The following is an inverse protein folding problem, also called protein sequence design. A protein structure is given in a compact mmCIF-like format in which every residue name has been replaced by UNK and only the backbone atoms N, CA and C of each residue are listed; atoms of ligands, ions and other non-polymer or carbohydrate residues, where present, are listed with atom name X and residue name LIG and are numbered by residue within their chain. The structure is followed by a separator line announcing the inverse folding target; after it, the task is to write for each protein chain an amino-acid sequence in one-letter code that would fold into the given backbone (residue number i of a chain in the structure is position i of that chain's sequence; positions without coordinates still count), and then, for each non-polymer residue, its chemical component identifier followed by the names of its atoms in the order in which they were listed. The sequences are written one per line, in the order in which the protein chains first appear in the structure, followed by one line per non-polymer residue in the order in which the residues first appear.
data_IF_911069505045
#
_entry.id   IF_911069505045
#
_cell.length_a   1.000
_cell.length_b   1.000
_cell.length_c   1.000
_cell.angle_alpha   90.00
_cell.angle_beta   90.00
_cell.angle_gamma   90.00
#
_symmetry.space_group_name_H-M   'P 1'
#
loop_
_entity.id
_entity.type
_entity.pdbx_description
1 polymer ?
#
# COMPACT_ATOMS: atom_id res chain seq x y z
N UNK A 1 29.34 -41.28 -36.26
CA UNK A 1 28.51 -39.93 -37.15
C UNK A 1 28.91 -39.43 -35.83
N UNK A 2 29.41 -38.00 -35.66
CA UNK A 2 29.25 -36.86 -34.37
C UNK A 2 28.59 -36.22 -34.91
N UNK A 3 27.36 -35.93 -33.80
CA UNK A 3 26.37 -34.85 -33.70
C UNK A 3 27.06 -33.68 -33.06
N UNK A 4 27.73 -32.67 -34.06
CA UNK A 4 27.64 -31.02 -33.82
C UNK A 4 26.32 -30.45 -33.40
N UNK A 5 26.15 -30.51 -32.48
CA UNK A 5 25.06 -29.50 -31.41
C UNK A 5 25.87 -28.07 -32.16
N UNK A 6 24.76 -27.62 -32.64
CA UNK A 6 25.13 -25.85 -33.47
C UNK A 6 25.09 -25.32 -31.94
N UNK A 7 26.19 -25.35 -30.94
CA UNK A 7 26.04 -23.96 -30.32
C UNK A 7 25.47 -22.76 -30.75
N UNK A 8 24.35 -22.58 -30.33
CA UNK A 8 23.00 -21.68 -30.42
C UNK A 8 23.94 -20.39 -29.86
N UNK A 9 24.41 -19.19 -30.14
CA UNK A 9 25.63 -18.52 -29.88
C UNK A 9 24.16 -17.35 -28.69
N UNK A 10 24.14 -18.02 -27.53
CA UNK A 10 23.56 -17.08 -26.89
C UNK A 10 23.29 -15.46 -26.36
N UNK A 11 22.32 -14.92 -26.60
CA UNK A 11 22.08 -13.57 -26.48
C UNK A 11 23.05 -12.61 -25.77
N UNK A 12 23.82 -11.73 -25.70
CA UNK A 12 24.53 -11.06 -25.05
C UNK A 12 23.92 -10.65 -23.47
N UNK A 13 24.62 -10.47 -22.40
CA UNK A 13 23.68 -9.97 -20.78
C UNK A 13 23.51 -8.45 -21.08
N UNK A 14 24.22 -7.65 -22.42
CA UNK A 14 23.89 -6.21 -22.18
C UNK A 14 22.68 -6.40 -23.48
N UNK A 15 22.48 -7.33 -24.50
CA UNK A 15 21.00 -7.00 -24.87
C UNK A 15 19.94 -7.79 -24.06
N UNK A 16 20.17 -8.46 -23.35
CA UNK A 16 18.96 -9.32 -21.93
C UNK A 16 18.72 -8.11 -21.18
N UNK A 17 19.56 -7.35 -20.98
CA UNK A 17 19.53 -5.85 -20.22
C UNK A 17 18.81 -4.54 -20.75
N UNK A 18 18.58 -4.27 -21.91
CA UNK A 18 18.25 -3.62 -22.73
C UNK A 18 16.67 -3.83 -23.06
N UNK A 19 16.70 -5.16 -23.10
CA UNK A 19 15.10 -5.43 -23.24
C UNK A 19 14.48 -5.77 -21.74
N UNK A 20 15.07 -6.33 -21.05
CA UNK A 20 14.48 -5.88 -19.83
C UNK A 20 14.41 -4.18 -19.35
N UNK A 21 14.72 -3.55 -19.74
CA UNK A 21 14.12 -2.37 -19.78
C UNK A 21 12.99 -1.53 -20.34
N UNK A 22 12.98 -2.58 -22.32
CA UNK A 22 12.39 -2.10 -23.01
C UNK A 22 10.69 -2.55 -22.07
N UNK A 23 10.94 -3.96 -21.32
CA UNK A 23 9.71 -4.87 -21.05
C UNK A 23 9.41 -3.53 -20.16
N UNK A 24 10.12 -3.05 -18.95
CA UNK A 24 9.63 -1.99 -17.95
C UNK A 24 8.66 -0.75 -18.55
N UNK A 25 9.35 -0.27 -19.76
CA UNK A 25 9.01 1.00 -19.77
C UNK A 25 7.87 0.64 -20.60
N UNK A 26 7.31 -0.74 -21.20
CA UNK A 26 6.33 -1.06 -22.18
C UNK A 26 5.31 -1.27 -20.83
N UNK A 27 5.18 -1.26 -19.77
CA UNK A 27 4.66 -1.71 -18.54
C UNK A 27 3.78 -0.27 -18.58
N UNK A 28 5.26 0.48 -18.04
CA UNK A 28 4.77 1.89 -17.40
C UNK A 28 3.79 2.46 -18.22
N UNK A 29 4.56 2.67 -19.45
CA UNK A 29 3.45 3.65 -20.55
C UNK A 29 2.65 3.16 -20.86
N UNK A 30 1.71 1.64 -20.86
CA UNK A 30 0.73 0.86 -21.06
C UNK A 30 -0.28 1.08 -19.67
N UNK A 31 0.90 1.41 -18.43
CA UNK A 31 0.03 1.73 -17.75
C UNK A 31 -0.46 3.20 -17.18
N UNK A 32 0.37 4.10 -17.85
CA UNK A 32 0.06 4.97 -17.79
C UNK A 32 -0.90 6.02 -18.89
N UNK A 33 -1.12 5.40 -19.52
CA UNK A 33 -2.01 5.57 -20.62
C UNK A 33 -3.31 4.82 -20.65
N UNK A 34 -3.24 4.38 -19.00
CA UNK A 34 -4.66 3.54 -18.80
C UNK A 34 -5.60 2.26 -19.53
N UNK A 35 -4.62 2.05 -20.59
CA UNK A 35 -4.78 0.90 -21.46
C UNK A 35 -5.36 -0.64 -21.15
N UNK A 36 -4.84 -0.79 -20.13
CA UNK A 36 -4.83 -1.99 -19.26
C UNK A 36 -4.77 -2.26 -17.70
N UNK A 37 -5.31 -3.11 -16.79
CA UNK A 37 -5.04 -3.42 -15.77
C UNK A 37 -3.70 -3.55 -15.09
N UNK A 38 -3.09 -3.40 -14.21
CA UNK A 38 -1.64 -3.72 -13.83
C UNK A 38 -1.04 -5.70 -13.93
N UNK A 39 -2.26 -5.88 -13.14
CA UNK A 39 -2.25 -7.42 -13.25
C UNK A 39 -2.22 -8.33 -15.03
N UNK A 40 -2.53 -7.85 -15.45
CA UNK A 40 -2.90 -8.05 -17.20
C UNK A 40 -1.33 -7.67 -17.93
N UNK A 41 -0.64 -6.31 -17.46
CA UNK A 41 0.66 -5.68 -18.08
C UNK A 41 1.88 -6.44 -17.32
N UNK A 42 1.92 -7.32 -16.23
CA UNK A 42 2.49 -8.12 -15.05
C UNK A 42 2.73 -9.22 -16.02
N UNK A 43 1.18 -9.87 -16.78
CA UNK A 43 1.24 -11.14 -17.11
C UNK A 43 1.70 -10.90 -18.81
N UNK A 44 1.78 -10.20 -19.64
CA UNK A 44 1.74 -10.67 -21.19
C UNK A 44 3.41 -9.61 -21.33
N UNK A 45 3.88 -8.75 -20.97
CA UNK A 45 5.16 -8.17 -21.54
C UNK A 45 6.10 -8.96 -20.90
N UNK A 46 6.19 -9.57 -19.47
CA UNK A 46 7.37 -10.50 -19.23
C UNK A 46 7.10 -11.96 -20.02
N UNK A 47 5.95 -11.83 -20.27
CA UNK A 47 5.68 -13.70 -21.19
C UNK A 47 6.32 -13.09 -22.32
N UNK A 48 6.08 -11.71 -23.03
CA UNK A 48 6.35 -11.93 -24.47
C UNK A 48 8.43 -11.70 -24.17
N UNK A 49 8.29 -10.83 -23.10
CA UNK A 49 10.26 -10.96 -23.21
C UNK A 49 10.51 -12.47 -22.76
N UNK A 50 10.30 -13.24 -22.27
CA UNK A 50 10.73 -14.86 -22.02
C UNK A 50 10.22 -15.55 -23.12
N UNK A 51 9.90 -15.34 -23.96
CA UNK A 51 9.74 -16.34 -25.66
C UNK A 51 10.92 -15.18 -25.77
N UNK A 52 11.04 -14.26 -25.96
CA UNK A 52 12.38 -13.49 -26.96
C UNK A 52 13.75 -14.06 -26.48
N UNK A 53 13.80 -14.13 -24.93
CA UNK A 53 14.89 -14.66 -24.43
C UNK A 53 15.04 -16.12 -24.69
N UNK A 54 13.99 -16.61 -24.68
CA UNK A 54 14.03 -18.50 -25.18
C UNK A 54 14.70 -18.29 -26.92
N UNK A 55 14.02 -17.56 -27.87
CA UNK A 55 14.35 -17.74 -28.90
C UNK A 55 16.13 -17.02 -29.28
N UNK A 56 16.61 -16.09 -28.47
CA UNK A 56 17.52 -15.73 -28.00
C UNK A 56 18.53 -16.88 -27.80
N UNK A 57 18.06 -17.96 -27.35
CA UNK A 57 18.96 -18.98 -26.39
C UNK A 57 19.47 -18.54 -24.99
N UNK A 58 19.13 -17.36 -24.50
CA UNK A 58 19.32 -17.17 -23.07
C UNK A 58 18.83 -18.25 -22.25
N UNK A 59 17.24 -17.89 -22.20
CA UNK A 59 16.53 -19.17 -21.23
C UNK A 59 16.12 -20.38 -22.49
N UNK A 60 15.36 -21.45 -21.66
CA UNK A 60 15.21 -23.01 -22.30
C UNK A 60 13.16 -22.33 -21.79
N UNK A 61 12.60 -23.34 -22.36
CA UNK A 61 10.95 -23.33 -22.10
C UNK A 61 11.06 -23.83 -20.52
N UNK A 62 11.96 -25.06 -19.98
CA UNK A 62 12.06 -25.09 -18.79
C UNK A 62 12.32 -24.04 -17.22
N UNK A 63 13.09 -23.50 -18.22
CA UNK A 63 13.32 -22.20 -17.49
C UNK A 63 12.94 -21.17 -17.11
N UNK A 64 11.66 -21.16 -17.99
CA UNK A 64 10.48 -20.20 -18.08
C UNK A 64 9.47 -20.39 -16.91
N UNK A 65 8.88 -21.97 -17.23
CA UNK A 65 8.28 -22.30 -15.97
C UNK A 65 8.71 -22.61 -14.80
N UNK A 66 10.41 -22.62 -14.70
CA UNK A 66 10.87 -22.71 -13.16
C UNK A 66 10.51 -21.23 -12.66
N UNK A 67 10.99 -20.33 -13.78
CA UNK A 67 10.96 -18.78 -13.24
C UNK A 67 9.62 -17.86 -12.58
N UNK A 68 8.42 -18.80 -13.34
CA UNK A 68 7.18 -18.16 -12.92
C UNK A 68 6.88 -19.25 -11.84
N UNK A 69 7.27 -20.26 -11.23
CA UNK A 69 7.19 -20.72 -10.33
C UNK A 69 7.24 -20.45 -9.15
N UNK A 70 8.57 -20.21 -9.15
CA UNK A 70 9.96 -19.20 -8.04
C UNK A 70 8.80 -18.05 -8.22
N UNK A 71 8.70 -17.11 -8.73
CA UNK A 71 8.04 -16.15 -8.71
C UNK A 71 6.53 -16.26 -7.77
N UNK A 72 5.56 -17.11 -8.06
CA UNK A 72 4.58 -17.64 -7.51
C UNK A 72 5.00 -17.98 -6.01
N UNK A 73 6.22 -18.65 -5.57
CA UNK A 73 6.35 -18.85 -4.54
C UNK A 73 6.61 -17.63 -3.95
N UNK A 74 6.81 -16.53 -4.09
CA UNK A 74 7.51 -15.25 -3.41
C UNK A 74 6.21 -14.60 -3.04
N UNK A 75 5.27 -14.51 -3.98
CA UNK A 75 3.78 -13.84 -3.91
C UNK A 75 2.58 -14.15 -3.46
N UNK A 76 2.72 -15.62 -3.23
CA UNK A 76 1.57 -16.74 -2.67
C UNK A 76 1.20 -15.96 -1.05
N UNK A 77 2.40 -16.09 -0.15
CA UNK A 77 2.17 -15.71 0.94
C UNK A 77 1.59 -14.01 0.89
N UNK A 78 2.21 -13.41 0.35
CA UNK A 78 1.45 -11.68 0.19
C UNK A 78 -0.38 -11.76 -0.44
N UNK A 79 0.03 -12.12 -1.31
CA UNK A 79 -1.70 -12.74 -1.57
C UNK A 79 -2.56 -12.94 -0.96
N UNK A 80 -2.17 -14.15 0.30
CA UNK A 80 -2.99 -14.08 1.07
C UNK A 80 -3.06 -13.46 2.30
N UNK A 81 -1.96 -12.37 2.62
CA UNK A 81 -2.28 -11.50 3.79
C UNK A 81 -3.16 -10.75 3.27
N UNK A 82 -3.01 -10.09 1.62
CA UNK A 82 -3.83 -8.89 1.15
C UNK A 82 -5.06 -9.79 1.07
N UNK A 83 -5.48 -10.68 1.03
CA UNK A 83 -7.16 -11.23 0.83
C UNK A 83 -7.71 -11.24 2.13
N UNK A 84 -6.95 -11.84 3.10
CA UNK A 84 -7.45 -12.24 4.85
C UNK A 84 -7.78 -11.05 5.77
N UNK A 85 -6.58 -9.73 5.04
CA UNK A 85 -6.23 -8.22 5.65
C UNK A 85 -7.63 -7.25 5.54
N UNK A 86 -7.91 -7.21 3.75
CA UNK A 86 -8.78 -6.86 2.88
C UNK A 86 -10.64 -7.54 3.91
N UNK A 87 -10.48 -8.72 3.94
CA UNK A 87 -11.57 -9.45 4.59
C UNK A 87 -12.17 -9.09 6.17
N UNK A 88 -10.62 -9.00 7.05
CA UNK A 88 -11.12 -8.82 8.00
C UNK A 88 -11.29 -7.51 8.57
N UNK A 89 -10.52 -5.89 8.10
CA UNK A 89 -11.09 -5.02 8.27
C UNK A 89 -12.36 -4.79 7.50
N UNK A 90 -12.71 -5.24 6.56
CA UNK A 90 -14.13 -4.94 6.22
C UNK A 90 -15.22 -5.87 6.73
N UNK A 91 -14.89 -6.66 7.63
CA UNK A 91 -16.09 -6.87 8.55
C UNK A 91 -16.33 -6.28 9.80
N UNK A 92 -14.69 -5.60 10.08
CA UNK A 92 -14.90 -5.31 11.40
C UNK A 92 -15.75 -3.57 10.81
N UNK A 93 -15.67 -3.35 9.54
CA UNK A 93 -16.09 -2.06 9.60
C UNK A 93 -17.59 -2.32 9.09
N UNK A 94 -18.08 -3.40 8.53
CA UNK A 94 -19.57 -4.02 8.31
C UNK A 94 -19.85 -3.95 10.10
N UNK A 95 -19.74 -4.77 10.81
CA UNK A 95 -19.59 -5.02 12.12
C UNK A 95 -20.02 -3.13 13.15
N UNK A 96 -19.24 -2.36 12.53
CA UNK A 96 -19.72 -0.99 13.10
C UNK A 96 -18.81 -0.26 14.03
N UNK A 97 -17.38 -1.51 13.86
CA UNK A 97 -16.03 -1.24 15.08
C UNK A 97 -15.93 0.08 15.16
N UNK A 98 -15.66 1.05 13.97
CA UNK A 98 -14.53 2.01 13.83
C UNK A 98 -15.97 3.07 13.83
N UNK A 99 -17.22 3.08 13.51
CA UNK A 99 -18.27 3.79 13.85
C UNK A 99 -18.44 4.03 15.45
N UNK A 100 -18.52 2.79 15.46
CA UNK A 100 -18.43 3.51 17.60
C UNK A 100 -16.88 4.22 18.15
N UNK A 101 -15.99 3.68 17.97
CA UNK A 101 -14.57 4.55 17.92
C UNK A 101 -14.95 5.87 17.87
N UNK A 102 -15.37 6.15 16.56
CA UNK A 102 -15.58 7.78 16.05
C UNK A 102 -16.45 8.22 16.84
N UNK A 103 -17.64 7.85 16.77
CA UNK A 103 -18.91 8.05 17.82
C UNK A 103 -18.34 8.55 19.25
N UNK A 104 -17.44 7.71 20.23
CA UNK A 104 -16.81 8.16 21.28
C UNK A 104 -15.78 9.13 21.08
N UNK A 105 -15.03 9.03 20.30
CA UNK A 105 -14.18 9.74 19.92
C UNK A 105 -15.08 11.46 19.75
N UNK A 106 -15.99 11.22 18.93
CA UNK A 106 -16.56 12.75 18.85
C UNK A 106 -17.52 13.52 20.10
N UNK A 107 -17.19 12.73 21.16
CA UNK A 107 -17.98 13.18 22.28
C UNK A 107 -16.91 14.09 23.06
N UNK A 108 -15.63 13.52 22.71
CA UNK A 108 -14.64 14.40 23.28
C UNK A 108 -14.37 15.29 22.79
N UNK A 109 -14.83 16.12 21.54
CA UNK A 109 -14.57 17.20 20.85
C UNK A 109 -15.33 18.16 21.34
N UNK A 110 -14.76 19.02 21.91
CA UNK A 110 -15.21 20.37 22.51
C UNK A 110 -14.97 21.58 21.54
N UNK A 111 -15.39 22.60 21.50
CA UNK A 111 -15.70 23.49 21.56
C UNK A 111 -13.80 24.43 20.86
N UNK A 112 -12.71 23.66 21.05
CA UNK A 112 -11.25 23.99 20.24
C UNK A 112 -10.90 23.32 19.32
N UNK A 113 -10.75 24.48 18.52
CA UNK A 113 -10.12 24.37 16.92
C UNK A 113 -8.93 23.15 16.96
N UNK A 114 -8.23 23.35 17.76
CA UNK A 114 -6.52 22.52 18.19
C UNK A 114 -7.34 20.72 18.12
N UNK A 115 -7.98 20.85 19.26
CA UNK A 115 -8.60 20.20 19.21
C UNK A 115 -9.60 19.26 18.12
N UNK A 116 -10.22 19.78 17.56
CA UNK A 116 -10.95 19.61 16.55
C UNK A 116 -9.94 18.39 15.59
N UNK A 117 -8.58 19.45 15.21
CA UNK A 117 -7.76 19.20 14.49
C UNK A 117 -6.81 18.11 14.83
N UNK A 118 -6.44 17.78 16.34
CA UNK A 118 -5.82 16.57 16.75
C UNK A 118 -6.61 15.22 16.38
N UNK A 119 -8.33 15.57 16.76
CA UNK A 119 -9.19 14.57 16.56
C UNK A 119 -9.42 13.86 15.21
N UNK A 120 -9.35 14.94 14.41
CA UNK A 120 -9.59 14.54 12.49
C UNK A 120 -8.24 13.97 12.90
N UNK A 121 -6.82 14.22 13.02
CA UNK A 121 -5.73 12.81 12.91
C UNK A 121 -6.07 11.74 13.15
N UNK A 122 -6.38 11.94 14.64
CA UNK A 122 -6.73 10.35 15.24
C UNK A 122 -7.76 9.37 14.74
N UNK A 123 -8.15 10.11 14.04
CA UNK A 123 -10.20 9.00 13.66
C UNK A 123 -9.30 8.87 12.03
N UNK A 124 -8.49 9.91 11.66
CA UNK A 124 -7.90 9.61 9.96
C UNK A 124 -6.87 7.94 10.38
N UNK A 125 -5.89 7.92 11.04
CA UNK A 125 -5.27 7.13 11.59
C UNK A 125 -5.96 5.83 12.06
N UNK A 126 -6.76 5.78 12.72
CA UNK A 126 -7.69 4.63 13.23
C UNK A 126 -8.45 4.44 11.96
N UNK A 127 -9.07 5.22 11.43
CA UNK A 127 -10.16 4.81 9.91
C UNK A 127 -9.53 4.35 8.86
N UNK A 128 -7.54 4.66 8.47
CA UNK A 128 -7.05 3.93 7.53
C UNK A 128 -6.12 2.12 8.01
N UNK A 129 -6.55 1.78 9.17
CA UNK A 129 -6.02 0.68 9.95
C UNK A 129 -6.52 -0.20 8.70
N UNK A 130 -7.30 -0.24 7.73
CA UNK A 130 -7.90 -1.15 6.84
C UNK A 130 -6.70 -0.93 5.23
N UNK A 131 -6.29 0.00 5.64
CA UNK A 131 -5.26 0.29 4.35
C UNK A 131 -6.05 0.92 2.98
N UNK A 132 -7.03 1.15 3.32
CA UNK A 132 -7.86 1.69 2.15
C UNK A 132 -7.98 3.37 1.91
N UNK A 133 -7.28 4.09 1.43
CA UNK A 133 -7.42 5.07 1.11
C UNK A 133 -9.15 6.06 0.63
N UNK A 134 -9.63 4.97 -0.07
CA UNK A 134 -11.13 5.42 -0.07
C UNK A 134 -12.54 5.06 1.39
N UNK A 135 -11.97 4.17 1.63
CA UNK A 135 -12.33 4.00 2.99
C UNK A 135 -12.55 5.07 4.10
N UNK A 136 -11.14 4.95 4.42
CA UNK A 136 -10.70 6.55 5.31
C UNK A 136 -11.67 7.40 5.02
N UNK A 137 -11.23 7.99 3.57
CA UNK A 137 -12.07 9.46 3.17
C UNK A 137 -13.94 9.28 3.86
N UNK A 138 -14.23 8.20 3.09
CA UNK A 138 -15.86 7.87 4.07
C UNK A 138 -16.28 7.63 5.12
N UNK A 139 -15.17 7.39 5.86
CA UNK A 139 -15.23 7.41 7.73
C UNK A 139 -14.99 9.16 7.97
N UNK A 140 -14.22 9.47 7.72
CA UNK A 140 -13.37 11.38 8.28
C UNK A 140 -14.32 12.02 8.09
N UNK A 141 -14.61 12.15 6.27
CA UNK A 141 -14.92 13.51 5.97
C UNK A 141 -16.21 13.50 6.48
N UNK A 142 -17.53 12.54 6.64
CA UNK A 142 -19.07 12.41 7.06
C UNK A 142 -18.84 12.85 8.48
N UNK A 143 -17.82 12.17 9.62
CA UNK A 143 -17.65 12.84 10.71
C UNK A 143 -16.87 14.27 10.98
N UNK A 144 -16.28 14.56 10.34
CA UNK A 144 -15.10 15.64 10.28
C UNK A 144 -16.14 16.71 9.73
N UNK A 145 -16.49 17.02 8.39
CA UNK A 145 -16.99 18.02 7.75
C UNK A 145 -17.82 19.06 8.58
N UNK A 146 -18.79 18.52 9.49
CA UNK A 146 -19.55 18.72 9.68
C UNK A 146 -19.39 19.65 10.83
N UNK A 147 -18.75 19.25 11.26
CA UNK A 147 -17.31 19.93 12.35
C UNK A 147 -16.90 21.05 12.22
N UNK A 148 -16.07 21.20 11.02
CA UNK A 148 -15.14 21.86 10.31
C UNK A 148 -16.36 23.18 9.64
N UNK A 149 -17.49 22.80 9.32
CA UNK A 149 -17.99 23.54 8.60
C UNK A 149 -18.60 24.78 9.85
N UNK A 150 -19.67 23.95 11.09
CA UNK A 150 -20.28 24.71 12.49
C UNK A 150 -19.07 25.42 12.97
N UNK A 151 -17.82 25.34 12.66
CA UNK A 151 -16.31 25.98 13.40
C UNK A 151 -15.67 26.97 12.48
N UNK A 152 -16.29 27.08 11.04
CA UNK A 152 -15.71 27.85 10.21
C UNK A 152 -14.05 27.97 9.86
N UNK A 153 -14.03 26.46 10.44
CA UNK A 153 -12.78 25.94 9.83
C UNK A 153 -12.60 25.60 8.30
N UNK A 154 -11.53 25.79 7.61
CA UNK A 154 -11.48 25.12 6.09
C UNK A 154 -11.51 23.60 5.95
N UNK A 155 -12.12 23.32 4.90
CA UNK A 155 -12.10 21.91 4.42
C UNK A 155 -10.81 21.36 3.71
N UNK A 156 -10.02 22.04 3.06
CA UNK A 156 -8.15 21.75 2.87
C UNK A 156 -7.50 21.52 3.71
N UNK A 157 -7.84 22.14 5.29
CA UNK A 157 -7.26 21.62 6.58
C UNK A 157 -7.88 20.45 7.12
N UNK A 158 -9.12 19.70 7.13
CA UNK A 158 -9.26 18.54 7.21
C UNK A 158 -8.93 17.82 6.61
N UNK A 159 -9.02 18.14 5.00
CA UNK A 159 -7.78 16.83 3.99
C UNK A 159 -6.77 16.92 4.04
N UNK A 160 -5.62 18.01 4.19
CA UNK A 160 -4.65 18.36 4.21
C UNK A 160 -4.16 16.78 5.90
N UNK A 161 -5.05 17.22 7.09
CA UNK A 161 -4.30 16.03 7.94
C UNK A 161 -4.49 14.67 7.61
N UNK A 162 -5.97 14.84 7.42
CA UNK A 162 -6.36 13.03 7.20
C UNK A 162 -5.19 12.44 6.21
N UNK A 163 -4.88 13.48 4.62
CA UNK A 163 -4.16 12.49 4.17
C UNK A 163 -2.26 12.10 4.59
N UNK A 164 -1.58 13.08 5.61
CA UNK A 164 -0.54 13.02 5.98
C UNK A 164 -0.61 11.77 6.94
N UNK A 165 -2.12 11.53 7.93
CA UNK A 165 -2.07 10.81 8.76
C UNK A 165 -2.28 9.06 8.16
N UNK A 166 -3.40 9.31 7.16
CA UNK A 166 -3.20 7.99 5.84
C UNK A 166 -1.81 7.29 5.07
N UNK A 167 -0.90 8.09 4.86
CA UNK A 167 0.80 8.10 4.41
C UNK A 167 1.54 7.35 5.53
N UNK A 168 1.01 7.83 7.35
CA UNK A 168 1.55 7.19 8.20
C UNK A 168 1.20 5.63 8.20
N UNK A 169 0.06 5.71 7.98
CA UNK A 169 -0.62 4.19 8.63
C UNK A 169 -0.10 3.31 7.02
N UNK A 170 -0.06 3.90 6.12
CA UNK A 170 0.21 3.27 4.88
C UNK A 170 1.81 2.43 4.72
N UNK A 171 2.35 2.34 5.75
CA UNK A 171 3.31 2.20 6.00
C UNK A 171 3.25 0.34 7.02
N UNK A 172 1.90 0.47 7.56
CA UNK A 172 1.19 -0.80 8.10
C UNK A 172 1.94 -2.00 7.27
N UNK A 173 1.75 -3.48 7.49
CA UNK A 173 2.23 -4.44 7.13
C UNK A 173 1.23 -4.68 6.15
N UNK A 174 0.60 -4.87 5.70
CA UNK A 174 -0.67 -5.23 5.22
C UNK A 174 -1.47 -4.18 4.11
N UNK A 175 -0.50 -2.89 4.85
CA UNK A 175 -0.85 -1.47 3.71
C UNK A 175 0.45 -2.18 2.19
N UNK A 176 -0.61 -1.68 1.13
CA UNK A 176 0.12 -1.61 0.02
C UNK A 176 1.56 -1.69 -0.69
N UNK A 177 1.94 -0.19 -0.32
CA UNK A 177 3.29 -0.18 -0.47
C UNK A 177 4.49 -1.00 0.37
N UNK A 178 4.37 -1.54 2.37
CA UNK A 178 4.84 -2.60 2.21
C UNK A 178 4.93 -3.76 1.60
N UNK A 179 3.97 -3.88 1.32
CA UNK A 179 3.51 -5.69 0.89
C UNK A 179 4.32 -5.70 -0.12
N UNK A 180 4.17 -4.80 -1.47
CA UNK A 180 4.63 -4.79 -2.87
C UNK A 180 6.13 -4.94 -2.35
N UNK A 181 6.66 -3.97 -1.80
CA UNK A 181 7.97 -4.16 -1.41
C UNK A 181 8.82 -5.18 -0.92
N UNK A 182 7.72 -5.75 0.50
CA UNK A 182 8.31 -7.31 0.63
C UNK A 182 8.21 -8.12 0.18
N UNK A 183 7.50 -8.35 -0.85
CA UNK A 183 7.32 -9.19 -2.30
C UNK A 183 8.21 -9.28 -2.67
N UNK A 184 8.81 -8.05 -3.49
CA UNK A 184 10.25 -7.88 -3.61
C UNK A 184 11.66 -8.00 -3.31
N UNK A 185 11.41 -7.99 -2.45
CA UNK A 185 12.99 -8.47 -1.53
C UNK A 185 12.44 -9.95 -1.57
N UNK A 186 11.66 -10.58 -1.10
CA UNK A 186 11.61 -11.97 -0.84
C UNK A 186 11.28 -12.41 0.52
N UNK A 187 11.05 -11.52 1.52
CA UNK A 187 10.66 -11.79 2.63
C UNK A 187 9.20 -10.83 3.25
N UNK A 188 9.00 -11.49 4.42
CA UNK A 188 7.49 -11.29 5.40
C UNK A 188 7.37 -9.62 5.18
N UNK A 189 5.91 -9.47 4.85
CA UNK A 189 5.41 -8.08 5.05
C UNK A 189 6.02 -7.53 6.43
N UNK A 190 5.96 -8.42 7.35
CA UNK A 190 6.21 -8.15 9.03
C UNK A 190 8.01 -7.79 9.25
N UNK A 191 8.27 -8.44 8.96
CA UNK A 191 10.35 -8.31 9.17
C UNK A 191 10.10 -7.31 8.70
N UNK A 192 9.99 -6.29 6.83
CA UNK A 192 9.95 -5.50 6.47
C UNK A 192 9.38 -4.50 7.48
N UNK A 193 8.38 -4.56 7.91
CA UNK A 193 8.01 -3.75 8.84
C UNK A 193 8.70 -3.39 10.27
N UNK A 194 8.88 -4.05 10.70
CA UNK A 194 9.70 -4.35 11.86
C UNK A 194 10.69 -3.24 11.89
N UNK A 195 11.36 -3.06 10.44
CA UNK A 195 12.80 -2.17 10.46
C UNK A 195 11.76 -0.92 10.00
N UNK A 196 10.64 -0.46 9.55
CA UNK A 196 10.19 0.98 9.25
C UNK A 196 8.98 1.55 10.43
N UNK A 197 9.17 0.27 11.49
CA UNK A 197 8.15 0.72 12.72
C UNK A 197 8.58 2.05 13.39
N UNK A 198 10.24 2.18 13.75
CA UNK A 198 10.77 3.48 14.46
C UNK A 198 10.42 4.44 13.86
N UNK A 199 10.08 4.62 12.36
CA UNK A 199 10.44 5.71 10.99
C UNK A 199 8.52 5.99 11.12
N UNK A 200 7.46 4.69 11.18
CA UNK A 200 6.32 4.96 11.54
C UNK A 200 5.63 5.08 12.99
N UNK A 201 6.51 5.26 13.81
CA UNK A 201 6.17 5.94 14.92
C UNK A 201 6.79 7.41 14.68
N UNK A 202 7.91 7.67 14.89
CA UNK A 202 8.43 9.00 14.56
C UNK A 202 7.05 10.00 13.28
N UNK A 203 6.59 9.34 12.43
CA UNK A 203 5.59 9.88 11.55
C UNK A 203 4.45 10.22 12.05
N UNK A 204 3.85 9.10 13.15
CA UNK A 204 2.34 9.28 14.14
C UNK A 204 2.66 10.62 15.13
N UNK A 205 3.94 11.26 15.46
CA UNK A 205 4.05 12.11 15.68
C UNK A 205 4.23 12.85 15.45
N UNK A 206 5.00 13.06 14.24
CA UNK A 206 4.87 14.11 13.39
C UNK A 206 3.76 14.17 12.59
N UNK A 207 3.21 13.52 12.29
CA UNK A 207 1.29 13.79 12.03
C UNK A 207 0.65 14.38 13.22
N UNK A 208 0.60 14.05 14.26
CA UNK A 208 -0.01 14.71 15.37
C UNK A 208 0.61 16.21 15.39
N UNK A 209 1.85 16.42 15.64
CA UNK A 209 2.12 18.09 15.72
C UNK A 209 1.82 18.96 14.40
N UNK A 210 1.74 18.19 13.37
CA UNK A 210 0.93 19.17 11.98
C UNK A 210 -0.47 19.22 12.03
N UNK A 211 -0.83 18.66 12.93
CA UNK A 211 -2.16 18.69 13.32
C UNK A 211 -2.67 19.20 14.54
N UNK A 212 -1.80 19.59 15.04
CA UNK A 212 -1.88 20.97 16.50
C UNK A 212 -1.37 22.02 15.52
N UNK A 213 -0.57 22.25 14.93
CA UNK A 213 0.14 23.73 13.80
C UNK A 213 -0.91 23.70 13.22
N UNK A 214 -1.51 23.40 12.09
CA UNK A 214 -2.91 23.38 11.07
C UNK A 214 -3.62 24.20 12.52
N UNK A 215 -4.42 23.69 13.38
CA UNK A 215 -5.04 23.84 14.97
C UNK A 215 -5.11 25.28 15.11
N UNK A 216 -3.45 25.56 15.68
CA UNK A 216 -3.26 26.90 15.74
C UNK A 216 -3.43 27.85 14.49
N UNK A 217 -2.90 27.45 13.42
CA UNK A 217 -2.90 28.20 12.13
C UNK A 217 -4.52 28.63 11.82
N UNK A 218 -5.53 27.84 12.10
CA UNK A 218 -7.10 28.07 12.05
C UNK A 218 -7.72 28.87 13.26
N UNK A 219 -7.16 28.50 14.61
CA UNK A 219 -7.33 29.53 15.39
C UNK A 219 -6.74 31.14 15.15
N UNK A 220 -5.94 31.27 14.43
CA UNK A 220 -5.53 32.92 14.33
C UNK A 220 -6.32 32.79 13.14
N UNK A 221 -6.18 32.79 12.36
CA UNK A 221 -7.62 32.88 11.38
C UNK A 221 -8.96 33.34 11.84
N UNK A 222 -9.42 32.91 13.19
CA UNK A 222 -10.63 33.17 13.34
C UNK A 222 -11.59 32.01 13.46
N UNK A 223 -11.23 31.08 13.27
CA UNK A 223 -11.99 29.52 13.15
C UNK A 223 -12.17 29.51 14.53
N UNK A 224 -13.39 28.89 15.05
CA UNK A 224 -13.85 28.79 16.25
C UNK A 224 -15.45 29.01 16.33
N UNK A 225 -16.59 28.39 17.74
CA UNK A 225 -17.72 28.76 17.76
C UNK A 225 -17.65 30.23 18.19
N UNK A 226 -16.80 31.09 18.67
CA UNK A 226 -16.63 32.04 19.18
C UNK A 226 -15.95 33.26 18.56
N UNK A 227 -15.45 32.24 17.05
CA UNK A 227 -14.24 33.00 16.82
C UNK A 227 -14.66 34.43 15.81
N UNK A 228 -14.07 35.44 15.64
CA UNK A 228 -14.47 36.27 14.65
C UNK A 228 -14.90 36.09 12.98
N UNK A 229 -14.81 35.03 12.64
CA UNK A 229 -15.39 34.41 11.31
C UNK A 229 -17.15 33.89 12.01
N UNK A 230 -17.03 33.81 12.88
CA UNK A 230 -18.67 32.85 13.32
C UNK A 230 -19.78 34.59 13.67
N UNK A 231 -18.89 35.54 14.09
CA UNK A 231 -19.68 36.57 14.48
C UNK A 231 -19.64 37.23 12.74
N UNK A 232 -19.69 36.97 11.81
CA UNK A 232 -19.32 37.62 10.06
C UNK A 232 -20.73 36.62 9.55
N UNK A 233 -21.11 35.46 10.14
CA UNK A 233 -21.55 33.98 9.50
C UNK A 233 -23.20 34.06 9.86
N UNK A 234 -23.68 35.20 10.29
CA UNK A 234 -25.24 34.89 10.88
C UNK A 234 -26.36 35.07 9.70
N UNK A 235 -25.67 34.31 8.37
CA UNK A 235 -26.59 34.22 7.51
C UNK A 235 -26.45 33.29 6.36
N UNK A 236 -26.23 32.04 7.11
CA UNK A 236 -26.10 30.67 5.98
C UNK A 236 -26.20 29.19 6.55
N UNK A 237 -28.12 29.13 6.84
CA UNK A 237 -28.21 27.85 6.94
C UNK A 237 -29.10 27.26 6.29
N UNK A 238 -27.88 25.91 5.34
CA UNK A 238 -28.55 24.54 4.80
C UNK A 238 -27.24 23.81 4.12
N UNK A 239 -26.90 23.23 5.24
CA UNK A 239 -26.26 21.91 4.59
C UNK A 239 -26.20 20.93 5.41
N UNK A 240 -27.15 20.42 6.27
CA UNK A 240 -27.37 19.70 7.48
C UNK A 240 -27.69 18.26 7.28
N UNK A 241 -28.50 18.24 5.90
CA UNK A 241 -29.39 16.84 5.20
C UNK A 241 -28.27 15.98 4.73
N UNK A 242 -27.76 16.27 4.00
CA UNK A 242 -26.79 15.01 3.22
C UNK A 242 -25.60 14.72 4.04
N UNK A 243 -24.93 14.95 5.16
CA UNK A 243 -24.52 14.26 6.10
C UNK A 243 -24.81 12.92 6.51
N UNK A 244 -26.26 13.00 7.07
CA UNK A 244 -27.48 12.03 7.63
C UNK A 244 -27.66 10.92 6.22
N UNK A 245 -27.58 11.44 5.88
CA UNK A 245 -28.23 9.72 4.80
C UNK A 245 -26.92 8.87 4.49
N UNK A 246 -25.37 9.70 4.31
CA UNK A 246 -24.51 8.59 4.03
C UNK A 246 -24.06 7.84 5.27
N UNK A 247 -24.67 8.06 6.38
CA UNK A 247 -24.52 7.65 7.66
C UNK A 247 -25.54 5.85 7.90
N UNK A 248 -26.64 6.51 7.57
CA UNK A 248 -27.91 5.50 7.59
C UNK A 248 -27.69 4.42 6.47
N UNK A 249 -26.86 4.07 5.16
CA UNK A 249 -26.93 3.25 4.58
C UNK A 249 -26.59 1.91 4.85
N UNK A 250 -26.17 1.36 6.41
CA UNK A 250 -25.51 0.42 6.32
C UNK A 250 -26.16 -0.54 8.06
N UNK A 251 -27.10 -0.46 8.34
CA UNK A 251 -27.47 -0.82 9.80
C UNK A 251 -28.34 -1.89 9.80
N UNK A 252 -28.27 -3.12 8.95
CA UNK A 252 -28.65 -4.18 9.04
C UNK A 252 -27.31 -5.20 9.23
N UNK A 253 -26.01 -4.75 9.13
CA UNK A 253 -25.00 -5.74 9.55
C UNK A 253 -24.02 -5.06 10.41
N UNK A 254 -24.42 -3.75 11.07
CA UNK A 254 -23.76 -3.65 12.74
C UNK A 254 -23.84 -4.57 13.86
N UNK A 255 -22.87 -4.83 13.72
CA UNK A 255 -23.15 -5.40 15.99
C UNK A 255 -22.08 -4.35 16.82
N UNK A 256 -22.90 -3.72 16.92
CA UNK A 256 -22.35 -2.91 18.71
C UNK A 256 -22.41 -3.37 19.49
N UNK A 257 -23.39 -4.42 20.19
CA UNK A 257 -22.98 -5.21 21.06
C UNK A 257 -21.26 -6.14 21.43
N UNK A 258 -21.34 -6.21 20.24
CA UNK A 258 -19.86 -7.24 19.67
C UNK A 258 -18.79 -6.38 19.67
N UNK A 259 -19.16 -4.91 19.84
CA UNK A 259 -17.61 -3.98 19.79
C UNK A 259 -16.29 -4.11 20.94
N UNK A 260 -17.05 -4.38 22.15
CA UNK A 260 -15.48 -4.95 22.80
C UNK A 260 -14.91 -5.85 22.40
N UNK A 261 -15.70 -7.59 22.07
CA UNK A 261 -15.08 -8.79 21.57
C UNK A 261 -14.27 -8.26 20.03
N UNK A 262 -14.86 -7.31 19.14
CA UNK A 262 -14.39 -6.84 18.17
C UNK A 262 -12.62 -6.27 18.08
N UNK A 263 -12.88 -5.01 19.22
CA UNK A 263 -11.35 -4.84 19.92
C UNK A 263 -10.54 -5.58 20.14
N UNK A 264 -10.70 -6.25 21.02
CA UNK A 264 -9.95 -7.30 21.90
C UNK A 264 -9.47 -8.51 20.46
N UNK A 265 -10.52 -8.90 19.44
CA UNK A 265 -9.86 -9.80 18.74
C UNK A 265 -8.80 -9.14 17.89
N UNK A 266 -9.07 -7.21 17.09
CA UNK A 266 -8.43 -6.52 16.72
C UNK A 266 -6.67 -6.44 16.78
N UNK A 267 -6.85 -6.17 18.29
CA UNK A 267 -6.13 -5.96 19.31
C UNK A 267 -4.46 -7.18 19.74
N UNK A 268 -5.62 -8.33 19.51
CA UNK A 268 -4.70 -10.03 19.63
C UNK A 268 -3.98 -10.38 18.38
N UNK A 269 -4.72 -10.37 16.95
CA UNK A 269 -4.41 -10.16 15.81
C UNK A 269 -2.63 -9.68 15.15
N UNK A 270 -3.24 -7.85 15.94
CA UNK A 270 -1.90 -7.01 15.71
C UNK A 270 -0.65 -7.56 16.69
N UNK A 271 -1.34 -7.57 17.44
CA UNK A 271 -0.19 -7.74 18.46
C UNK A 271 0.61 -9.42 18.14
N UNK A 272 -0.30 -10.30 17.44
CA UNK A 272 0.26 -11.72 17.05
C UNK A 272 1.15 -11.48 15.72
N UNK A 273 0.88 -10.08 15.15
CA UNK A 273 1.78 -10.13 13.82
C UNK A 273 2.93 -9.02 14.26
N UNK A 274 2.75 -8.70 15.16
CA UNK A 274 3.91 -7.60 16.41
C UNK A 274 5.23 -9.06 16.60
N UNK A 275 4.47 -9.93 17.13
CA UNK A 275 5.52 -10.90 17.70
C UNK A 275 6.27 -11.50 16.58
N UNK A 276 5.56 -11.86 15.57
CA UNK A 276 6.07 -12.50 14.04
C UNK A 276 6.37 -14.02 14.33
N UNK A 277 5.39 -14.47 15.17
CA UNK A 277 5.33 -16.19 15.66
C UNK A 277 4.64 -16.56 14.33
N UNK A 278 4.47 -16.11 13.41
CA UNK A 278 3.83 -16.67 12.49
C UNK A 278 3.90 -15.93 11.40
N UNK A 279 4.02 -16.58 10.02
CA UNK A 279 3.89 -15.61 8.90
C UNK A 279 2.09 -14.62 8.57
N UNK A 280 2.79 -13.77 8.21
CA UNK A 280 1.70 -12.26 8.67
C UNK A 280 0.17 -12.49 8.21
N UNK A 281 0.20 -13.65 7.20
CA UNK A 281 -1.30 -14.00 6.61
C UNK A 281 -2.18 -14.40 8.08
N UNK A 282 -1.47 -15.52 8.39
CA UNK A 282 -1.84 -16.82 9.51
C UNK A 282 -2.79 -15.96 10.68
N UNK A 283 -2.30 -15.03 11.30
CA UNK A 283 -3.03 -13.97 12.32
C UNK A 283 -4.55 -13.43 11.71
N UNK A 284 -4.44 -12.77 10.21
CA UNK A 284 -5.63 -12.48 9.82
C UNK A 284 -6.39 -13.94 9.34
N UNK A 285 -5.85 -14.70 8.77
CA UNK A 285 -7.00 -15.95 8.67
C UNK A 285 -7.54 -16.45 9.23
N UNK A 286 -7.10 -16.53 10.76
CA UNK A 286 -7.42 -16.93 11.75
C UNK A 286 -8.55 -16.21 12.97
N UNK A 287 -8.06 -14.24 12.71
CA UNK A 287 -9.35 -13.32 12.71
C UNK A 287 -10.41 -12.91 11.78
N UNK A 288 -10.28 -13.44 10.49
CA UNK A 288 -10.89 -13.61 9.70
C UNK A 288 -12.29 -14.95 10.18
N UNK A 289 -12.01 -16.16 10.19
CA UNK A 289 -12.89 -16.83 10.84
C UNK A 289 -13.52 -16.80 11.76
N UNK A 290 -12.40 -16.48 12.92
CA UNK A 290 -13.30 -15.90 14.36
C UNK A 290 -13.94 -14.76 14.30
N UNK A 291 -13.99 -14.13 13.31
CA UNK A 291 -15.06 -12.48 13.25
C UNK A 291 -16.29 -12.41 12.66
N UNK A 292 -16.11 -13.58 11.21
CA UNK A 292 -17.28 -14.11 10.38
C UNK A 292 -18.25 -15.34 11.77
N UNK A 293 -17.69 -15.66 11.98
CA UNK A 293 -18.06 -16.52 13.21
C UNK A 293 -18.96 -16.21 13.83
N UNK A 294 -18.51 -15.19 14.42
CA UNK A 294 -19.17 -14.40 16.01
C UNK A 294 -20.18 -12.91 15.32
N UNK A 295 -19.56 -12.60 14.54
CA UNK A 295 -20.55 -11.05 14.13
C UNK A 295 -21.53 -11.61 13.21
N UNK A 296 -21.67 -12.86 12.01
CA UNK A 296 -22.23 -13.57 11.26
C UNK A 296 -23.19 -14.93 11.12
N UNK A 297 -23.18 -14.96 12.08
CA UNK A 297 -23.69 -16.95 12.36
C UNK A 297 -24.64 -17.15 11.14
N UNK A 298 -24.19 -18.06 10.72
CA UNK A 298 -25.04 -18.98 9.52
C UNK A 298 -23.79 -19.15 7.83
N UNK A 299 -24.01 -19.87 7.09
CA UNK A 299 -23.59 -19.67 6.05
C UNK A 299 -23.73 -18.99 4.92
N UNK A 300 -25.18 -18.99 4.86
CA UNK A 300 -25.98 -18.02 4.28
C UNK A 300 -25.23 -16.54 4.35
N UNK A 301 -25.18 -15.54 5.89
CA UNK A 301 -24.93 -14.58 6.00
C UNK A 301 -23.42 -14.12 5.50
N UNK A 302 -22.62 -15.33 6.17
CA UNK A 302 -21.10 -15.31 5.79
C UNK A 302 -20.68 -15.13 4.04
N UNK A 303 -21.53 -15.99 3.72
CA UNK A 303 -21.24 -15.75 2.08
C UNK A 303 -21.61 -14.13 1.63
N UNK A 304 -22.86 -13.96 2.11
CA UNK A 304 -22.83 -12.38 2.03
C UNK A 304 -22.07 -11.60 2.58
N UNK A 305 -21.32 -11.78 3.61
CA UNK A 305 -20.15 -11.13 3.82
C UNK A 305 -18.82 -10.92 2.91
N UNK A 306 -18.32 -12.20 2.85
CA UNK A 306 -17.19 -12.45 2.27
C UNK A 306 -17.67 -11.67 0.41
N UNK A 307 -18.78 -11.94 -0.05
CA UNK A 307 -18.68 -11.17 -1.55
C UNK A 307 -19.47 -9.64 -1.25
N UNK A 308 -19.30 -9.28 -0.49
CA UNK A 308 -19.00 -7.45 -0.32
C UNK A 308 -17.63 -7.08 -0.90
N UNK A 309 -16.68 -7.57 0.37
CA UNK A 309 -15.52 -7.27 0.34
C UNK A 309 -14.36 -8.10 -1.12
N UNK A 310 -15.08 -9.16 -1.87
CA UNK A 310 -14.48 -9.90 -2.63
C UNK A 310 -13.96 -8.73 -3.75
N UNK A 311 -14.74 -7.95 -4.36
CA UNK A 311 -14.03 -7.22 -5.40
C UNK A 311 -12.57 -6.79 -5.06
N UNK A 312 -12.46 -5.97 -4.32
CA UNK A 312 -11.17 -5.66 -4.13
C UNK A 312 -10.15 -6.52 -3.79
N UNK A 313 -10.54 -7.52 -2.97
CA UNK A 313 -9.21 -8.41 -2.55
C UNK A 313 -9.06 -9.52 -3.71
N UNK A 314 -9.80 -9.70 -4.97
CA UNK A 314 -9.77 -10.17 -5.99
C UNK A 314 -8.95 -9.60 -7.13
N UNK A 315 -9.55 -8.08 -7.02
CA UNK A 315 -8.61 -7.03 -7.56
C UNK A 315 -7.14 -7.18 -7.55
N UNK A 316 -6.89 -7.33 -6.45
CA UNK A 316 -5.32 -6.87 -5.54
C UNK A 316 -4.81 -8.56 -5.88
N UNK A 317 -5.46 -9.44 -5.55
CA UNK A 317 -4.82 -10.66 -5.77
C UNK A 317 -4.04 -10.82 -7.22
N UNK A 318 -5.30 -10.92 -8.14
CA UNK A 318 -4.92 -10.53 -9.74
C UNK A 318 -3.98 -10.24 -9.95
N UNK A 319 -3.52 -8.57 -9.44
CA UNK A 319 -2.46 -7.83 -9.66
C UNK A 319 -1.21 -8.66 -9.03
N UNK A 320 -1.62 -8.99 -7.91
CA UNK A 320 -0.31 -10.07 -7.03
C UNK A 320 0.28 -11.20 -8.12
N UNK A 321 -0.74 -12.04 -8.38
CA UNK A 321 -0.51 -12.70 -9.68
C UNK A 321 0.23 -12.51 -10.52
N UNK A 322 -0.11 -11.73 -11.29
CA UNK A 322 0.38 -10.80 -12.46
C UNK A 322 2.15 -10.17 -12.29
N UNK A 323 2.57 -10.05 -10.65
CA UNK A 323 3.87 -9.32 -10.41
C UNK A 323 4.44 -10.95 -10.33
N UNK A 324 3.69 -12.05 -9.94
CA UNK A 324 4.66 -13.19 -9.71
C UNK A 324 5.23 -13.61 -11.11
N UNK A 325 4.28 -13.21 -12.19
CA UNK A 325 5.31 -13.31 -13.40
C UNK A 325 6.16 -12.63 -13.59
N UNK A 326 6.18 -11.28 -13.67
CA UNK A 326 6.75 -10.35 -13.69
C UNK A 326 8.31 -10.58 -12.62
N UNK A 327 8.07 -10.92 -11.28
CA UNK A 327 9.09 -10.99 -10.72
C UNK A 327 9.91 -12.27 -10.75
N UNK A 328 8.98 -13.71 -11.50
CA UNK A 328 9.50 -14.42 -12.22
C UNK A 328 10.51 -14.65 -13.13
N UNK A 329 10.33 -13.59 -14.37
CA UNK A 329 10.92 -13.92 -15.38
C UNK A 329 12.24 -12.26 -15.05
N UNK A 330 12.14 -11.48 -14.50
CA UNK A 330 12.59 -10.71 -14.49
C UNK A 330 13.66 -10.74 -13.25
N UNK A 331 13.39 -11.07 -12.25
CA UNK A 331 14.42 -11.22 -10.55
C UNK A 331 15.12 -12.25 -10.27
N UNK A 332 13.78 -13.29 -10.42
CA UNK A 332 14.75 -14.56 -9.96
C UNK A 332 15.39 -15.23 -11.01
N UNK A 333 16.37 -15.84 -10.07
CA UNK A 333 17.61 -16.25 -10.92
C UNK A 333 17.74 -17.94 -11.38
N UNK A 334 18.42 -18.61 -12.50
CA UNK A 334 18.52 -19.68 -12.47
C UNK A 334 19.98 -19.92 -12.64
N UNK A 335 20.13 -21.19 -12.21
CA UNK A 335 21.87 -21.26 -11.97
C UNK A 335 22.82 -21.20 -12.99
N UNK A 336 23.69 -21.01 -12.86
CA UNK A 336 24.74 -20.58 -14.26
C UNK A 336 24.08 -19.29 -15.16
N UNK A 337 22.83 -19.21 -15.18
CA UNK A 337 22.35 -17.45 -15.90
C UNK A 337 22.13 -16.32 -14.80
N UNK A 338 22.31 -15.50 -15.65
CA UNK A 338 22.21 -14.15 -14.94
C UNK A 338 20.89 -13.74 -14.84
N UNK A 339 20.19 -13.55 -13.79
CA UNK A 339 18.81 -12.84 -13.94
C UNK A 339 18.74 -11.42 -14.96
N UNK A 340 17.55 -11.17 -15.69
CA UNK A 340 17.38 -10.05 -16.14
C UNK A 340 18.22 -8.59 -15.89
N UNK A 341 17.06 -8.62 -14.37
CA UNK A 341 17.66 -7.74 -13.64
C UNK A 341 19.07 -7.47 -13.28
N UNK A 342 19.87 -8.27 -13.23
CA UNK A 342 21.10 -8.27 -12.95
C UNK A 342 21.61 -7.65 -14.13
N UNK A 343 21.29 -8.40 -15.33
CA UNK A 343 21.75 -7.61 -17.06
C UNK A 343 21.33 -6.33 -16.84
N UNK A 344 19.97 -5.83 -16.02
CA UNK A 344 19.60 -4.00 -16.10
C UNK A 344 20.86 -3.39 -15.43
N UNK A 345 21.01 -3.71 -13.94
CA UNK A 345 21.70 -3.35 -13.09
C UNK A 345 22.97 -3.24 -13.64
N UNK A 346 24.06 -4.36 -14.33
CA UNK A 346 25.57 -3.92 -14.35
C UNK A 346 25.26 -3.01 -15.23
N UNK A 347 24.61 -2.99 -16.69
CA UNK A 347 24.32 -1.62 -17.84
C UNK A 347 24.42 -0.26 -16.64
N UNK A 348 23.50 -0.08 -15.87
CA UNK A 348 23.54 1.35 -14.97
C UNK A 348 24.34 1.30 -14.43
N UNK A 349 25.05 0.49 -13.43
CA UNK A 349 26.42 0.59 -12.41
C UNK A 349 27.57 1.15 -13.64
N UNK A 350 27.54 0.19 -14.69
CA UNK A 350 28.85 0.83 -15.70
C UNK A 350 28.93 2.26 -15.77
N UNK A 351 27.95 2.98 -16.17
CA UNK A 351 27.67 4.45 -16.27
C UNK A 351 27.17 5.46 -15.20
N UNK A 352 26.84 4.96 -13.91
CA UNK A 352 26.73 5.62 -12.49
C UNK A 352 27.77 5.92 -11.93
N UNK A 353 28.05 7.09 -11.64
CA UNK A 353 29.33 7.49 -10.87
C UNK A 353 29.26 7.02 -9.26
N UNK A 354 30.05 6.36 -8.92
CA UNK A 354 30.46 5.67 -7.97
C UNK A 354 29.98 6.73 -6.25
N UNK A 355 30.04 7.94 -6.47
CA UNK A 355 29.45 8.85 -5.07
C UNK A 355 27.86 8.67 -5.23
N UNK A 356 27.08 8.63 -6.25
CA UNK A 356 25.56 8.49 -6.10
C UNK A 356 25.36 6.80 -5.79
N UNK A 357 26.23 5.70 -6.46
CA UNK A 357 25.98 4.52 -6.36
C UNK A 357 25.76 4.45 -4.68
N UNK A 358 26.63 5.25 -4.01
CA UNK A 358 26.65 4.49 -2.60
C UNK A 358 26.16 5.13 -1.82
N UNK A 359 25.26 6.29 -2.48
CA UNK A 359 23.97 7.43 -1.62
C UNK A 359 22.76 6.67 -2.12
N UNK A 360 22.91 5.57 -2.81
CA UNK A 360 21.60 5.37 -3.60
C UNK A 360 20.47 5.61 -2.43
N UNK A 361 20.40 5.16 -1.31
CA UNK A 361 18.85 5.16 -0.51
C UNK A 361 18.65 6.92 -0.96
N UNK A 362 19.50 7.47 -0.63
CA UNK A 362 19.53 8.85 -0.11
C UNK A 362 18.52 9.62 -1.67
N UNK A 363 19.49 9.29 -2.55
CA UNK A 363 19.01 9.54 -3.80
C UNK A 363 17.71 8.86 -4.42
N UNK A 364 17.17 8.04 -4.42
CA UNK A 364 16.20 7.52 -4.91
C UNK A 364 15.20 7.84 -3.56
N UNK A 365 15.28 8.37 -2.25
CA UNK A 365 14.17 8.77 -1.20
C UNK A 365 13.62 10.23 -1.61
N UNK A 366 14.48 11.39 -1.97
CA UNK A 366 14.86 12.39 -2.58
C UNK A 366 13.51 12.12 -4.09
N UNK A 367 13.68 11.27 -5.17
CA UNK A 367 13.27 11.52 -6.43
C UNK A 367 12.01 10.40 -6.00
N UNK A 368 11.58 10.11 -5.30
CA UNK A 368 10.62 8.76 -4.99
C UNK A 368 9.32 9.66 -4.85
N UNK A 369 9.26 11.16 -4.57
CA UNK A 369 8.06 11.89 -4.48
C UNK A 369 7.81 12.05 -5.69
N UNK A 370 8.84 12.59 -7.14
CA UNK A 370 7.89 13.18 -8.25
C UNK A 370 8.31 11.97 -8.83
N UNK A 371 8.69 10.47 -8.47
CA UNK A 371 8.68 9.67 -9.56
C UNK A 371 6.68 8.83 -8.78
N UNK A 372 6.45 8.56 -7.66
CA UNK A 372 5.41 8.60 -7.35
C UNK A 372 4.12 9.56 -8.20
N UNK A 373 4.31 10.66 -8.70
CA UNK A 373 3.63 10.96 -9.66
C UNK A 373 3.77 10.66 -11.14
N UNK A 374 4.79 10.10 -11.32
CA UNK A 374 4.69 9.92 -12.70
C UNK A 374 4.34 8.10 -12.79
N UNK A 375 4.36 7.31 -11.70
CA UNK A 375 4.24 5.97 -11.62
C UNK A 375 3.30 5.48 -10.55
N UNK A 376 2.22 4.27 -11.11
CA UNK A 376 1.26 4.07 -10.07
C UNK A 376 1.98 2.93 -9.04
N UNK A 377 1.88 2.62 -8.10
CA UNK A 377 2.16 1.75 -6.82
C UNK A 377 2.54 0.73 -7.16
N UNK A 378 1.74 -0.41 -8.16
CA UNK A 378 2.34 -1.43 -8.77
C UNK A 378 3.74 -1.35 -9.38
N UNK A 379 3.71 -0.14 -10.83
CA UNK A 379 4.73 -0.12 -11.47
C UNK A 379 6.33 0.21 -10.95
N UNK A 380 5.74 1.31 -9.27
CA UNK A 380 6.93 2.10 -8.42
C UNK A 380 7.35 0.75 -7.95
N UNK A 381 6.94 -0.36 -7.06
CA UNK A 381 7.40 -1.46 -6.92
C UNK A 381 7.79 -2.45 -7.21
N UNK A 382 7.47 -3.10 -8.12
CA UNK A 382 7.67 -4.06 -9.13
C UNK A 382 8.66 -4.03 -10.03
N UNK A 383 8.35 -2.69 -10.87
CA UNK A 383 9.16 -2.37 -12.20
C UNK A 383 10.39 -1.70 -11.74
N UNK A 384 10.44 -0.68 -10.78
CA UNK A 384 11.77 -0.03 -10.06
C UNK A 384 12.53 -0.58 -8.94
N UNK A 385 11.61 -1.17 -7.78
CA UNK A 385 12.33 -1.44 -7.00
C UNK A 385 13.73 -2.76 -7.25
N UNK A 386 13.44 -3.48 -7.68
CA UNK A 386 14.21 -4.38 -8.52
C UNK A 386 15.63 -4.28 -8.49
N UNK A 387 15.19 -3.01 -9.91
CA UNK A 387 16.13 -2.56 -10.74
C UNK A 387 17.04 -1.76 -9.36
N UNK A 388 16.28 -0.65 -8.86
CA UNK A 388 17.60 -0.12 -7.48
C UNK A 388 17.87 -0.88 -6.38
N UNK A 389 18.12 -1.88 -6.54
CA UNK A 389 17.71 -3.13 -5.59
C UNK A 389 19.34 -3.69 -5.79
N UNK A 390 19.09 -4.21 -7.32
CA UNK A 390 20.63 -4.48 -8.45
C UNK A 390 21.32 -3.22 -8.39
N UNK A 391 20.87 -2.06 -8.78
CA UNK A 391 21.82 -0.84 -8.68
C UNK A 391 22.95 -1.22 -7.75
N UNK A 392 22.17 -1.28 -6.26
CA UNK A 392 22.94 -0.91 -5.19
C UNK A 392 23.71 -1.44 -4.71
N UNK A 393 23.62 -3.09 -5.20
CA UNK A 393 23.92 -4.23 -4.60
C UNK A 393 25.33 -4.24 -5.58
N UNK A 394 25.39 -3.69 -6.97
CA UNK A 394 26.65 -3.15 -7.48
C UNK A 394 27.63 -2.37 -7.12
N UNK A 395 27.11 -1.53 -6.03
CA UNK A 395 27.89 -0.50 -5.33
C UNK A 395 28.25 -0.74 -3.55
N UNK A 396 28.03 -1.84 -3.47
CA UNK A 396 27.32 -2.59 -1.76
C UNK A 396 26.75 -1.92 -1.01
N UNK A 397 25.63 -1.28 -1.51
CA UNK A 397 24.36 -0.92 -0.77
C UNK A 397 23.35 -2.11 -0.63
N UNK A 398 23.17 -2.69 0.25
CA UNK A 398 22.26 -3.52 0.65
C UNK A 398 20.58 -3.75 0.02
N UNK A 399 19.67 -4.85 -0.15
CA UNK A 399 18.43 -4.38 -0.44
C UNK A 399 17.73 -3.87 0.62
N UNK A 400 17.81 -3.87 1.52
CA UNK A 400 16.69 -3.16 2.99
C UNK A 400 16.73 -1.49 3.00
N UNK A 401 17.70 -0.89 3.09
CA UNK A 401 18.18 0.39 2.96
C UNK A 401 17.47 1.11 1.88
N UNK A 402 17.95 0.11 0.69
CA UNK A 402 17.13 0.81 -0.45
C UNK A 402 15.69 0.57 -0.63
N UNK A 403 14.91 -0.54 -0.27
CA UNK A 403 13.38 -0.71 0.06
C UNK A 403 12.72 0.42 1.08
N UNK A 404 12.93 0.46 2.30
CA UNK A 404 12.77 1.21 3.36
C UNK A 404 12.70 2.60 2.83
N UNK A 405 13.50 3.32 1.55
CA UNK A 405 13.98 4.20 1.53
C UNK A 405 12.65 4.99 0.07
N UNK A 406 12.10 3.90 -0.19
CA UNK A 406 11.76 4.22 -1.53
C UNK A 406 9.95 3.61 -0.90
N UNK A 407 9.76 2.41 0.25
CA UNK A 407 8.53 2.78 0.75
C UNK A 407 8.15 4.39 1.33
N UNK A 408 9.15 4.63 2.72
CA UNK A 408 8.46 5.35 3.14
C UNK A 408 8.58 7.02 2.16
N UNK A 409 9.42 7.38 2.06
CA UNK A 409 9.36 8.40 0.77
C UNK A 409 8.36 8.32 -0.34
N UNK A 410 7.68 7.66 -0.87
CA UNK A 410 6.83 7.48 -1.56
C UNK A 410 6.05 7.91 -0.96
N UNK A 411 5.64 7.18 0.01
CA UNK A 411 4.01 7.45 1.03
C UNK A 411 3.79 9.01 1.06
N UNK A 412 5.31 10.00 1.39
CA UNK A 412 5.06 11.09 1.62
C UNK A 412 4.08 11.86 -0.26
N UNK A 413 3.61 11.25 -1.35
CA UNK A 413 3.15 11.70 -2.30
C UNK A 413 1.77 10.74 -2.26
N UNK A 414 1.62 9.62 -1.96
CA UNK A 414 0.33 8.84 -1.94
C UNK A 414 -0.74 8.97 -2.24
N UNK A 415 -0.92 10.07 -1.81
CA UNK A 415 -2.75 11.12 -1.75
C UNK A 415 -3.00 11.81 -2.63
N UNK A 416 -2.01 12.13 -3.36
CA UNK A 416 -1.31 13.77 -4.30
C UNK A 416 -1.75 13.18 -5.76
N UNK A 417 -1.49 12.29 -6.23
CA UNK A 417 -1.54 11.80 -7.54
C UNK A 417 -2.51 10.48 -7.53
#
# INVERSE_FOLDING_TARGET
MHNKKKERKSMSEVVVGLLGFACIVAIVVTLFKSKTLPSIAFIIFPMILGVILVFGGYYSWENIGKLIKSGFSSTGPTAALFVFSVLYFGIMTDAGMFDVIIGKLMLLVKDNVIGVCVMTCIIALIGHLDGGGASTFCIVVPAMLPVYKKMHMRPTTLLRISVIAMGVLNLMPWAGPTMRAATVLGIEAGSLWQTILPIQACGIVLALAVAVLNGIIEQKRGAGLNGKLAQEATHLNSVEEAAAEAASANNDLARPKLFVFNIILTIAVIALLIKDIFPSYVPFMIGVAIAILVNYPGAKMQKKIINLHSGPALMMCSTLMGAAVLMGILVKDIEGVNSVITCMSNLISSILPAALGQHLPLVIGILSVPLALAFDTDSYFYGMLPVMIGIGEGFGVGAMPIAVAMVVCRNCATFIS
#
